data_IF_584190915901
#
_entry.id   IF_584190915901
#
_cell.length_a   1.000
_cell.length_b   1.000
_cell.length_c   1.000
_cell.angle_alpha   90.00
_cell.angle_beta   90.00
_cell.angle_gamma   90.00
#
_symmetry.space_group_name_H-M   'P 1'
#
loop_
_entity.id
_entity.type
_entity.pdbx_description
1 polymer ?
#
# COMPACT_ATOMS: atom_id res chain seq x y z
N UNK A 1 1.24 31.89 -15.81
CA UNK A 1 1.70 30.08 -15.63
C UNK A 1 0.68 29.90 -13.75
N UNK A 2 -0.21 29.47 -13.51
CA UNK A 2 -0.59 29.77 -12.25
C UNK A 2 -0.14 28.42 -11.35
N UNK A 3 0.86 28.82 -10.47
CA UNK A 3 1.68 28.09 -10.04
C UNK A 3 0.97 27.39 -8.65
N UNK A 4 -0.02 26.62 -8.74
CA UNK A 4 -1.03 25.40 -8.50
C UNK A 4 0.02 24.99 -7.34
N UNK A 5 -0.24 25.59 -5.44
CA UNK A 5 0.70 25.40 -4.64
C UNK A 5 0.01 23.63 -4.04
N UNK A 6 -0.77 23.41 -4.50
CA UNK A 6 -0.79 21.29 -3.28
C UNK A 6 -0.89 21.12 -4.63
N UNK A 7 -0.33 19.55 -4.41
CA UNK A 7 -0.11 18.44 -5.23
C UNK A 7 -1.73 17.88 -5.14
N UNK A 8 -2.40 17.57 -5.99
CA UNK A 8 -3.77 16.99 -6.11
C UNK A 8 -3.73 15.76 -6.48
N UNK A 9 -4.69 14.75 -5.79
CA UNK A 9 -3.74 13.36 -5.77
C UNK A 9 -5.36 12.18 -6.08
N UNK A 10 -5.51 11.52 -6.96
CA UNK A 10 -6.68 10.87 -7.08
C UNK A 10 -6.29 9.41 -6.87
N UNK A 11 -6.77 8.78 -6.00
CA UNK A 11 -6.31 7.55 -5.12
C UNK A 11 -7.14 6.77 -5.55
N UNK A 12 -6.87 5.30 -6.36
CA UNK A 12 -7.70 4.49 -6.83
C UNK A 12 -7.09 3.25 -6.48
N UNK A 13 -8.47 2.32 -6.01
CA UNK A 13 -8.22 1.12 -5.04
C UNK A 13 -7.46 1.29 -3.74
N UNK A 14 -8.69 3.02 -3.60
CA UNK A 14 -8.29 3.28 -1.78
C UNK A 14 -7.89 2.78 -0.69
N UNK A 15 -8.64 1.90 -0.82
CA UNK A 15 -8.53 0.91 0.94
C UNK A 15 -8.79 1.72 1.85
N UNK A 16 -7.86 1.57 3.03
CA UNK A 16 -8.84 2.03 4.32
C UNK A 16 -7.44 3.51 4.07
N UNK A 17 -6.85 3.94 3.18
CA UNK A 17 -6.14 4.88 3.16
C UNK A 17 -5.18 4.94 3.55
N UNK A 18 -4.13 4.19 2.77
CA UNK A 18 -2.75 3.67 2.86
C UNK A 18 -1.84 4.82 1.98
N UNK A 19 -2.45 5.36 0.61
CA UNK A 19 -1.50 6.48 0.03
C UNK A 19 -1.95 7.51 0.57
N UNK A 20 -3.14 7.84 1.27
CA UNK A 20 -3.57 9.29 1.98
C UNK A 20 -2.60 9.65 2.91
N UNK A 21 -2.51 8.40 3.77
CA UNK A 21 -1.56 8.11 5.26
C UNK A 21 0.23 8.86 5.03
N UNK A 22 0.14 8.37 3.43
CA UNK A 22 1.84 8.64 2.86
C UNK A 22 1.98 9.84 1.90
N UNK A 23 0.74 10.33 2.27
CA UNK A 23 0.90 11.70 1.05
C UNK A 23 1.73 12.94 2.34
N UNK A 24 2.53 14.03 1.51
CA UNK A 24 3.06 14.98 2.53
C UNK A 24 2.37 16.13 2.59
N UNK A 25 2.62 16.85 3.60
CA UNK A 25 1.62 18.14 4.40
C UNK A 25 1.22 19.04 2.85
N UNK A 26 0.01 19.49 2.77
CA UNK A 26 -0.33 20.31 1.80
C UNK A 26 -0.95 19.23 0.61
N UNK A 27 -0.42 18.51 -0.02
CA UNK A 27 -1.40 17.57 -0.89
C UNK A 27 -2.80 17.60 -0.41
N UNK A 28 -4.02 17.43 -1.58
CA UNK A 28 -5.09 17.12 -1.57
C UNK A 28 -5.38 16.03 -2.11
N UNK A 29 -6.25 14.83 -1.43
CA UNK A 29 -6.84 14.03 -2.15
C UNK A 29 -8.13 14.61 -2.97
N UNK A 30 -8.16 14.65 -4.19
CA UNK A 30 -9.24 15.25 -4.74
C UNK A 30 -10.64 13.89 -5.41
N UNK A 31 -9.87 12.44 -5.18
CA UNK A 31 -10.97 11.75 -5.41
C UNK A 31 -10.24 9.98 -4.63
N UNK A 32 -10.91 9.42 -4.01
CA UNK A 32 -10.82 8.79 -3.09
C UNK A 32 -11.48 7.36 -3.64
N UNK A 33 -11.05 6.25 -4.58
CA UNK A 33 -12.07 5.05 -5.13
C UNK A 33 -11.93 3.86 -4.49
N UNK A 34 -13.37 3.20 -3.73
CA UNK A 34 -13.17 1.85 -3.28
C UNK A 34 -14.32 1.16 -3.54
N UNK A 35 -14.66 -0.23 -4.15
CA UNK A 35 -15.77 -0.76 -4.10
C UNK A 35 -16.11 -1.37 -2.57
N UNK A 36 -15.57 -1.51 -1.57
CA UNK A 36 -15.40 -2.00 -0.77
C UNK A 36 -15.81 -1.22 0.60
N UNK A 37 -17.26 -1.44 1.32
CA UNK A 37 -17.77 -0.54 1.92
C UNK A 37 -17.27 -0.41 3.09
N UNK A 38 -16.43 -1.60 3.84
CA UNK A 38 -16.21 -1.41 4.62
C UNK A 38 -14.46 -0.80 4.81
N UNK A 39 -14.02 -0.67 3.89
CA UNK A 39 -12.93 -0.33 3.12
C UNK A 39 -13.10 1.38 3.13
N UNK A 40 -13.84 1.57 2.85
CA UNK A 40 -14.41 3.09 2.76
C UNK A 40 -14.88 3.59 4.06
N UNK A 41 -15.67 2.90 4.85
CA UNK A 41 -15.97 3.22 6.01
C UNK A 41 -14.94 3.78 6.82
N UNK A 42 -13.80 2.77 6.83
CA UNK A 42 -12.37 3.05 7.31
C UNK A 42 -11.80 4.13 7.61
N UNK A 43 -12.02 4.25 5.74
CA UNK A 43 -11.10 5.76 5.67
C UNK A 43 -11.61 6.69 6.09
N UNK A 44 -12.95 7.05 5.83
CA UNK A 44 -13.96 7.94 5.96
C UNK A 44 -13.66 8.15 7.55
N UNK A 45 -13.32 7.28 8.37
CA UNK A 45 -13.04 7.58 10.02
C UNK A 45 -12.52 8.59 9.96
N UNK A 46 -10.83 8.30 9.28
CA UNK A 46 -9.52 8.57 9.40
C UNK A 46 -9.54 10.42 8.75
N UNK A 47 -10.18 10.09 8.03
CA UNK A 47 -9.95 10.97 6.58
C UNK A 47 -11.51 11.65 5.97
N UNK A 48 -12.46 12.00 6.83
CA UNK A 48 -13.68 12.53 6.39
C UNK A 48 -13.51 13.94 5.66
N UNK A 49 -12.32 14.53 5.09
CA UNK A 49 -12.60 15.34 4.19
C UNK A 49 -12.09 15.47 2.84
N UNK A 50 -11.72 14.13 2.67
CA UNK A 50 -11.43 13.37 1.37
C UNK A 50 -12.69 13.07 0.47
N UNK A 51 -12.67 13.39 -0.72
CA UNK A 51 -13.91 13.03 -1.50
C UNK A 51 -14.15 11.17 -1.62
N UNK A 52 -14.35 10.69 -1.13
CA UNK A 52 -14.70 9.17 -1.69
C UNK A 52 -15.96 8.50 -2.48
N UNK A 53 -15.55 7.93 -2.96
CA UNK A 53 -16.44 7.85 -3.99
C UNK A 53 -16.61 5.82 -4.06
N UNK A 54 -17.67 5.12 -4.21
CA UNK A 54 -17.93 3.72 -4.90
C UNK A 54 -18.08 3.65 -5.99
N UNK A 55 -17.14 4.53 -6.89
CA UNK A 55 -17.27 3.97 -8.28
C UNK A 55 -16.98 2.61 -8.54
N UNK A 56 -17.82 2.08 -9.86
CA UNK A 56 -17.22 1.20 -10.48
C UNK A 56 -15.89 1.39 -11.60
N UNK A 57 -14.65 1.16 -11.10
CA UNK A 57 -13.87 1.44 -11.78
C UNK A 57 -13.50 0.74 -13.23
N UNK A 58 -14.07 -0.33 -13.72
CA UNK A 58 -14.08 -0.88 -14.73
C UNK A 58 -14.91 -0.38 -15.71
N UNK A 59 -15.70 0.84 -15.22
CA UNK A 59 -17.26 1.50 -16.27
C UNK A 59 -16.39 2.98 -16.03
N UNK A 60 -15.36 3.33 -15.63
CA UNK A 60 -15.46 4.74 -14.90
C UNK A 60 -14.86 5.63 -16.68
N UNK A 61 -15.63 6.88 -16.73
CA UNK A 61 -15.26 7.66 -17.90
C UNK A 61 -14.44 8.52 -17.58
N UNK A 62 -13.61 8.69 -18.88
CA UNK A 62 -12.82 9.70 -18.55
C UNK A 62 -13.42 11.40 -18.77
N UNK A 63 -14.05 12.04 -19.01
CA UNK A 63 -14.72 13.15 -18.27
C UNK A 63 -14.85 13.51 -16.99
N UNK A 64 -15.30 11.94 -16.50
CA UNK A 64 -15.31 11.61 -14.83
C UNK A 64 -13.95 12.51 -14.16
N UNK A 65 -13.11 11.73 -14.70
CA UNK A 65 -11.60 11.81 -13.80
C UNK A 65 -11.18 12.85 -14.35
N UNK A 66 -11.08 13.67 -15.48
CA UNK A 66 -10.25 15.05 -15.76
C UNK A 66 -11.15 16.02 -15.25
N UNK A 67 -12.61 15.80 -14.67
CA UNK A 67 -13.03 17.07 -13.94
C UNK A 67 -12.41 17.01 -12.30
N UNK A 68 -12.02 15.91 -12.34
CA UNK A 68 -10.73 16.24 -10.59
C UNK A 68 -10.07 16.81 -11.02
N UNK A 69 -9.43 16.81 -11.66
CA UNK A 69 -8.04 18.16 -12.46
C UNK A 69 -7.11 17.54 -11.27
N UNK A 70 -6.26 15.81 -11.10
CA UNK A 70 -5.56 15.46 -10.21
C UNK A 70 -4.28 15.58 -11.36
N UNK A 71 -3.34 16.02 -10.32
CA UNK A 71 -1.25 15.99 -11.24
C UNK A 71 -1.06 14.40 -10.76
N UNK A 72 -1.56 13.97 -9.67
CA UNK A 72 -0.85 12.35 -9.36
C UNK A 72 -1.80 11.52 -9.52
N UNK A 73 -2.26 10.33 -9.70
CA UNK A 73 -2.98 9.06 -9.77
C UNK A 73 -2.10 8.06 -9.09
N UNK A 74 -2.54 7.69 -7.81
CA UNK A 74 -1.71 6.68 -7.09
C UNK A 74 -3.08 5.85 -7.51
N UNK A 75 -2.52 3.99 -7.16
CA UNK A 75 -3.30 3.00 -7.81
C UNK A 75 -2.09 2.04 -6.72
N UNK A 76 -3.75 0.95 -6.69
CA UNK A 76 -3.26 -0.50 -5.91
C UNK A 76 -4.37 -1.26 -5.79
N UNK A 77 -4.16 -1.81 -7.45
CA UNK A 77 -5.21 -2.76 -7.81
C UNK A 77 -4.73 -4.15 -7.46
N UNK A 78 -6.05 -4.66 -7.09
CA UNK A 78 -6.10 -6.17 -6.34
C UNK A 78 -4.92 -7.26 -7.35
N UNK A 79 -4.35 -8.02 -6.63
CA UNK A 79 -3.24 -8.77 -6.93
C UNK A 79 -3.38 -10.03 -7.67
N UNK A 80 -5.31 -10.33 -7.70
CA UNK A 80 -5.90 -11.36 -8.39
C UNK A 80 -5.83 -11.39 -10.05
N UNK A 81 -5.58 -12.05 -10.54
CA UNK A 81 -4.82 -13.61 -10.55
C UNK A 81 -3.35 -13.55 -10.58
N UNK A 82 -2.70 -12.09 -10.32
CA UNK A 82 -0.95 -12.52 -10.68
C UNK A 82 -0.15 -13.77 -9.75
N UNK A 83 -1.07 -14.62 -8.76
CA UNK A 83 -0.18 -15.55 -7.86
C UNK A 83 0.08 -16.53 -8.77
N UNK A 84 1.46 -17.50 -8.33
CA UNK A 84 1.72 -18.58 -8.84
C UNK A 84 0.96 -19.49 -8.63
N UNK A 85 -0.25 -19.70 -7.97
CA UNK A 85 -1.02 -20.84 -7.54
C UNK A 85 -2.66 -20.51 -8.53
N UNK A 86 -2.49 -19.75 -9.12
CA UNK A 86 -3.94 -19.74 -10.11
C UNK A 86 -3.39 -20.10 -11.81
N UNK A 87 -4.65 -20.48 -11.94
CA UNK A 87 -5.14 -20.96 -13.51
C UNK A 87 -4.19 -19.01 -14.34
N UNK A 88 -3.36 -19.59 -15.04
CA UNK A 88 -2.13 -17.97 -15.69
C UNK A 88 -3.39 -17.48 -16.86
N UNK A 89 -4.35 -16.78 -15.79
CA UNK A 89 -5.32 -15.76 -16.84
C UNK A 89 -4.97 -14.59 -16.97
N UNK A 90 -4.38 -13.87 -16.25
CA UNK A 90 -4.09 -12.78 -15.93
C UNK A 90 -4.82 -11.92 -16.23
N UNK A 91 -4.95 -11.33 -17.47
CA UNK A 91 -5.54 -10.25 -18.15
C UNK A 91 -7.15 -10.82 -18.57
N UNK A 92 -7.25 -11.93 -19.08
CA UNK A 92 -8.92 -12.53 -19.34
C UNK A 92 -9.64 -12.88 -17.81
N UNK A 93 -8.87 -12.40 -16.78
CA UNK A 93 -9.72 -12.65 -15.36
C UNK A 93 -10.71 -11.55 -15.54
N UNK A 94 -11.84 -11.38 -15.54
CA UNK A 94 -12.68 -10.27 -15.16
C UNK A 94 -12.25 -9.32 -13.85
N UNK A 95 -11.37 -9.71 -12.62
CA UNK A 95 -11.12 -8.93 -11.85
C UNK A 95 -9.70 -8.15 -11.69
N UNK A 96 -9.20 -8.46 -12.96
CA UNK A 96 -8.45 -7.07 -13.67
C UNK A 96 -9.05 -6.41 -15.08
N UNK A 97 -10.63 -6.27 -14.89
CA UNK A 97 -11.26 -5.43 -15.76
C UNK A 97 -10.99 -3.60 -15.17
N UNK A 98 -11.12 -3.67 -14.01
CA UNK A 98 -10.40 -2.38 -13.07
C UNK A 98 -9.19 -1.93 -13.68
N UNK A 99 -8.31 -2.26 -13.51
CA UNK A 99 -6.97 -2.61 -13.84
C UNK A 99 -6.79 -1.80 -14.95
N UNK A 100 -7.03 -3.24 -16.39
CA UNK A 100 -7.20 -2.35 -17.66
C UNK A 100 -8.16 -1.14 -18.05
N UNK A 101 -9.34 -0.98 -17.86
CA UNK A 101 -9.72 0.45 -17.51
C UNK A 101 -8.90 1.68 -17.14
N UNK A 102 -8.30 1.43 -16.10
CA UNK A 102 -7.86 2.46 -15.97
C UNK A 102 -5.83 2.62 -16.76
N UNK A 103 -5.47 2.02 -17.05
CA UNK A 103 -4.93 1.90 -18.38
C UNK A 103 -4.94 2.31 -19.72
N UNK A 104 -6.15 2.30 -19.77
CA UNK A 104 -6.84 2.83 -21.09
C UNK A 104 -7.10 4.42 -20.71
N UNK A 105 -7.42 4.92 -19.21
CA UNK A 105 -7.76 6.24 -18.75
C UNK A 105 -6.52 7.22 -18.90
N UNK A 106 -5.23 6.59 -18.26
CA UNK A 106 -3.96 6.65 -18.29
C UNK A 106 -3.66 7.15 -20.26
N UNK A 107 -3.95 6.69 -20.48
CA UNK A 107 -4.32 6.92 -22.48
C UNK A 107 -5.12 8.32 -22.34
N UNK A 108 -6.07 8.25 -22.18
CA UNK A 108 -7.15 8.74 -22.57
C UNK A 108 -7.02 10.13 -22.05
N UNK A 109 -6.77 10.40 -20.61
CA UNK A 109 -6.83 11.54 -19.68
C UNK A 109 -5.36 12.26 -19.92
N UNK A 110 -4.08 11.34 -20.13
CA UNK A 110 -2.77 11.60 -19.83
C UNK A 110 -2.43 12.51 -18.43
N UNK A 111 -2.53 11.98 -17.26
CA UNK A 111 -2.32 12.40 -15.77
C UNK A 111 -0.62 13.13 -15.96
N UNK A 112 -0.15 13.59 -14.62
CA UNK A 112 1.03 14.41 -15.08
C UNK A 112 2.06 13.53 -14.38
N UNK A 113 1.41 12.45 -13.50
CA UNK A 113 2.54 11.26 -12.64
C UNK A 113 1.43 10.31 -12.65
N UNK A 114 1.82 9.04 -12.78
CA UNK A 114 1.44 8.08 -12.37
C UNK A 114 1.83 6.70 -11.24
N UNK A 115 1.49 6.61 -10.38
CA UNK A 115 2.00 5.99 -9.09
C UNK A 115 1.48 4.28 -8.73
N UNK A 116 1.95 3.70 -8.83
CA UNK A 116 1.64 2.25 -8.95
C UNK A 116 1.87 1.58 -7.44
N UNK A 117 1.29 0.72 -7.00
CA UNK A 117 1.90 -0.57 -6.12
C UNK A 117 1.07 -1.71 -6.42
N UNK A 118 1.82 -3.19 -6.57
CA UNK A 118 1.54 -4.46 -6.98
C UNK A 118 2.28 -5.22 -5.79
N UNK A 119 2.02 -6.63 -5.82
CA UNK A 119 2.81 -7.54 -5.56
C UNK A 119 3.91 -7.64 -6.20
N UNK A 120 5.44 -8.49 -5.86
CA UNK A 120 6.53 -8.68 -6.57
C UNK A 120 6.12 -9.70 -8.45
N UNK A 121 5.09 -10.71 -8.10
CA UNK A 121 4.46 -11.45 -9.12
C UNK A 121 3.54 -10.26 -10.52
N UNK A 122 3.45 -9.14 -9.87
CA UNK A 122 3.01 -8.19 -11.28
C UNK A 122 4.24 -7.54 -12.57
N UNK A 123 5.64 -8.09 -11.75
CA UNK A 123 6.80 -7.84 -12.44
C UNK A 123 6.93 -8.69 -13.98
N UNK A 124 6.53 -8.35 -14.78
CA UNK A 124 7.03 -9.50 -16.03
C UNK A 124 5.81 -9.75 -15.82
N UNK A 125 4.46 -9.43 -15.98
CA UNK A 125 3.01 -10.09 -16.02
C UNK A 125 2.47 -9.68 -17.22
N UNK A 126 1.70 -10.19 -18.18
CA UNK A 126 0.98 -9.42 -19.13
C UNK A 126 0.41 -8.06 -18.85
N UNK A 127 -0.49 -7.86 -17.53
CA UNK A 127 -0.58 -6.49 -17.07
C UNK A 127 0.39 -5.37 -17.23
N UNK A 128 1.32 -5.59 -16.20
CA UNK A 128 2.41 -5.23 -16.32
C UNK A 128 3.10 -4.46 -17.41
N UNK A 129 3.28 -5.38 -18.79
CA UNK A 129 3.58 -5.11 -20.33
C UNK A 129 2.15 -4.11 -20.70
N UNK A 130 1.44 -4.31 -20.34
CA UNK A 130 0.03 -3.51 -21.18
C UNK A 130 -0.02 -1.92 -20.22
N UNK A 131 0.47 -1.63 -19.35
CA UNK A 131 0.84 -0.74 -18.56
C UNK A 131 2.27 0.45 -18.91
N UNK A 132 3.07 -0.35 -19.73
CA UNK A 132 4.45 0.30 -19.60
C UNK A 132 4.23 0.80 -21.07
N UNK A 133 3.38 -0.52 -22.20
CA UNK A 133 2.98 0.43 -23.61
C UNK A 133 2.69 1.60 -23.59
N UNK A 134 1.47 1.35 -22.25
CA UNK A 134 0.47 2.47 -22.37
C UNK A 134 1.29 3.88 -22.19
N UNK A 135 2.03 4.04 -21.11
CA UNK A 135 2.97 4.69 -20.53
C UNK A 135 3.87 5.17 -21.77
N UNK A 136 4.59 4.22 -22.32
CA UNK A 136 5.80 4.56 -23.65
C UNK A 136 5.03 5.42 -24.66
N UNK A 137 3.55 4.89 -24.89
CA UNK A 137 2.82 5.57 -26.12
C UNK A 137 2.53 7.12 -25.55
N UNK A 138 2.55 7.55 -24.19
CA UNK A 138 2.29 8.42 -23.60
C UNK A 138 3.63 9.81 -23.31
N UNK A 139 4.99 9.15 -23.96
CA UNK A 139 6.26 9.91 -23.28
C UNK A 139 6.61 9.59 -21.92
N UNK A 140 6.14 8.57 -21.09
CA UNK A 140 6.32 8.69 -19.49
C UNK A 140 7.73 8.54 -19.50
N UNK A 141 8.56 8.54 -18.71
CA UNK A 141 9.59 8.41 -18.33
C UNK A 141 9.24 7.65 -16.35
N UNK A 142 9.68 6.12 -16.90
CA UNK A 142 9.09 5.31 -15.72
C UNK A 142 10.41 4.97 -14.90
N UNK A 143 10.37 4.81 -14.05
CA UNK A 143 11.22 3.97 -12.69
C UNK A 143 10.16 2.91 -11.88
N UNK A 144 10.66 1.93 -11.79
CA UNK A 144 9.79 0.23 -10.93
C UNK A 144 10.95 0.13 -10.23
N UNK A 145 10.48 -1.02 -9.72
CA UNK A 145 11.14 -2.09 -8.50
C UNK A 145 11.03 -2.55 -7.38
N UNK A 146 11.71 -3.24 -6.37
CA UNK A 146 10.77 -4.31 -5.51
C UNK A 146 11.65 -3.24 -4.22
N UNK A 147 10.71 -2.99 -3.33
CA UNK A 147 10.73 -2.51 -1.74
C UNK A 147 9.89 -3.35 -0.92
N UNK A 148 10.84 -3.86 0.21
CA UNK A 148 10.48 -4.35 1.28
C UNK A 148 11.00 -3.65 2.70
N UNK A 149 9.52 -3.55 3.34
CA UNK A 149 9.89 -2.09 4.84
C UNK A 149 10.86 -2.72 5.26
N UNK A 150 11.20 -4.17 5.37
CA UNK A 150 13.12 -4.05 6.10
C UNK A 150 13.89 -3.98 5.54
N UNK A 151 13.91 -3.04 4.52
CA UNK A 151 15.28 -2.37 4.15
C UNK A 151 14.67 -0.58 4.79
N UNK A 152 13.82 -0.51 5.05
CA UNK A 152 13.32 0.91 5.53
C UNK A 152 13.44 0.91 7.32
N UNK A 153 13.50 -0.30 7.75
CA UNK A 153 14.06 -0.93 9.17
C UNK A 153 12.95 -1.32 9.83
N UNK A 154 11.71 -1.44 9.13
CA UNK A 154 10.69 -1.72 9.46
C UNK A 154 10.71 -3.33 10.05
N UNK A 155 10.48 -4.02 11.12
CA UNK A 155 10.49 -5.80 11.51
C UNK A 155 9.37 -6.40 10.75
N UNK A 156 8.91 -6.26 9.29
CA UNK A 156 8.07 -6.93 8.50
C UNK A 156 8.29 -7.17 7.45
N UNK A 157 8.72 -7.93 6.67
CA UNK A 157 8.36 -8.62 4.90
C UNK A 157 7.34 -8.26 4.58
N UNK A 158 7.04 -7.14 3.74
CA UNK A 158 6.53 -7.11 3.25
C UNK A 158 6.83 -6.30 1.82
N UNK A 159 7.58 -7.04 0.41
CA UNK A 159 7.83 -7.30 -0.35
C UNK A 159 6.80 -7.04 -1.42
N UNK A 160 7.19 -5.79 -1.94
CA UNK A 160 6.23 -5.32 -3.01
C UNK A 160 7.24 -4.84 -4.34
N UNK A 161 6.07 -4.84 -5.26
CA UNK A 161 6.25 -4.00 -6.79
C UNK A 161 6.00 -2.60 -6.49
N UNK A 162 6.37 -1.43 -6.89
CA UNK A 162 6.73 -0.07 -7.06
C UNK A 162 6.81 0.33 -8.42
N UNK A 163 6.06 1.19 -8.81
CA UNK A 163 6.02 1.97 -10.04
C UNK A 163 5.58 3.74 -10.15
N UNK A 164 6.57 4.39 -10.51
CA UNK A 164 6.42 5.73 -10.34
C UNK A 164 6.76 6.19 -12.17
N UNK A 165 5.88 6.78 -12.98
CA UNK A 165 5.51 7.31 -13.83
C UNK A 165 5.78 8.85 -14.00
N UNK A 166 6.50 9.68 -14.79
CA UNK A 166 6.77 11.18 -15.00
C UNK A 166 6.20 11.71 -16.57
N UNK A 167 5.01 12.34 -16.72
CA UNK A 167 5.07 12.32 -18.47
C UNK A 167 6.23 13.62 -18.32
N UNK A 168 6.51 13.00 -19.89
CA UNK A 168 7.88 13.94 -20.10
C UNK A 168 7.98 15.81 -19.95
N UNK A 169 6.92 16.25 -19.78
CA UNK A 169 6.81 17.92 -19.72
C UNK A 169 6.79 18.18 -18.54
N UNK A 170 7.17 17.15 -17.67
CA UNK A 170 7.56 17.53 -16.22
C UNK A 170 8.66 17.74 -15.65
N UNK A 171 9.00 18.25 -14.58
CA UNK A 171 10.23 18.12 -13.80
C UNK A 171 11.15 16.60 -14.12
N UNK A 172 12.27 16.73 -14.42
CA UNK A 172 13.06 14.92 -14.40
C UNK A 172 12.47 14.75 -12.87
N UNK A 173 12.15 13.12 -12.99
CA UNK A 173 12.25 12.33 -11.62
C UNK A 173 14.26 13.17 -10.35
N UNK A 174 14.13 13.25 -9.59
CA UNK A 174 15.52 13.61 -8.88
C UNK A 174 16.36 12.32 -8.91
N UNK A 175 17.67 13.08 -9.54
CA UNK A 175 18.78 12.29 -9.61
C UNK A 175 18.99 10.98 -8.53
N UNK A 176 18.38 9.39 -9.12
CA UNK A 176 19.27 8.53 -8.46
C UNK A 176 18.96 7.41 -9.55
N UNK A 177 19.84 6.39 -9.21
CA UNK A 177 19.94 4.63 -9.71
C UNK A 177 19.31 4.11 -10.16
N UNK A 178 19.28 3.69 -11.18
CA UNK A 178 17.99 2.88 -11.59
C UNK A 178 17.93 1.43 -11.46
N UNK A 179 18.29 1.16 -10.32
CA UNK A 179 18.10 -0.16 -9.30
C UNK A 179 17.17 -0.61 -8.21
N UNK A 180 17.00 -1.56 -7.54
CA UNK A 180 16.42 -1.90 -6.69
C UNK A 180 17.64 -1.14 -5.23
N UNK A 181 18.66 -0.53 -5.64
CA UNK A 181 19.64 0.07 -4.47
C UNK A 181 19.09 1.57 -5.19
N UNK A 182 18.65 2.24 -5.40
CA UNK A 182 18.12 3.62 -5.69
C UNK A 182 16.85 4.08 -4.90
N UNK A 183 15.94 2.75 -4.73
CA UNK A 183 15.02 3.01 -3.78
C UNK A 183 15.26 3.13 -1.97
N UNK A 184 16.51 2.16 -2.22
CA UNK A 184 17.00 2.02 -0.67
C UNK A 184 18.04 3.17 -0.56
N UNK A 185 18.73 4.01 -1.22
CA UNK A 185 19.71 5.48 -1.35
C UNK A 185 18.63 6.65 -1.39
N UNK A 186 17.48 6.16 -1.45
CA UNK A 186 16.75 7.28 -1.25
C UNK A 186 16.03 7.48 0.47
N UNK A 187 15.66 5.91 0.78
CA UNK A 187 15.17 5.65 1.96
C UNK A 187 15.93 6.24 3.11
N UNK A 188 17.53 5.60 2.81
CA UNK A 188 18.28 6.25 3.75
C UNK A 188 18.93 7.39 3.77
N UNK A 189 19.11 7.96 1.97
CA UNK A 189 19.14 9.56 2.65
C UNK A 189 18.10 10.45 3.24
N UNK A 190 16.61 10.11 2.79
CA UNK A 190 15.54 10.84 3.78
C UNK A 190 15.74 10.82 5.44
N UNK A 191 16.78 10.09 5.48
CA UNK A 191 16.53 9.47 7.39
C UNK A 191 15.47 8.86 7.98
N UNK A 192 14.28 8.57 6.80
CA UNK A 192 13.02 8.28 7.07
C UNK A 192 13.21 6.42 7.77
N UNK A 193 14.79 6.07 7.81
CA UNK A 193 14.40 4.36 8.10
C UNK A 193 14.14 4.53 9.73
N UNK A 194 13.72 3.56 10.02
CA UNK A 194 13.61 3.31 11.35
C UNK A 194 14.31 2.00 11.87
N UNK A 195 14.65 2.63 13.27
CA UNK A 195 15.84 1.07 13.49
C UNK A 195 15.01 0.48 14.79
N UNK A 196 13.60 0.05 14.20
CA UNK A 196 12.83 -0.10 14.96
C UNK A 196 12.43 -1.59 15.57
N UNK A 197 12.98 -2.02 16.92
CA UNK A 197 13.08 -3.40 17.71
C UNK A 197 11.39 -3.71 17.55
N UNK A 198 11.09 -4.49 17.43
CA UNK A 198 9.86 -5.36 17.54
C UNK A 198 8.87 -4.58 18.18
N UNK A 199 9.15 -4.84 19.73
CA UNK A 199 9.00 -4.01 20.60
C UNK A 199 8.18 -2.60 20.73
N UNK A 200 8.75 -1.91 19.56
CA UNK A 200 8.03 -0.53 19.66
C UNK A 200 6.63 -0.83 19.26
N UNK A 201 6.41 -1.63 18.39
CA UNK A 201 5.00 -2.02 17.82
C UNK A 201 4.10 -2.73 18.80
N UNK A 202 4.39 -3.42 19.69
CA UNK A 202 4.07 -4.13 20.17
C UNK A 202 2.96 -3.23 21.47
N UNK A 203 1.50 -4.10 21.52
CA UNK A 203 0.96 -3.58 22.47
C UNK A 203 1.04 -3.96 24.08
N UNK A 204 1.17 -3.14 25.31
CA UNK A 204 1.78 -2.92 26.33
C UNK A 204 1.24 -3.68 27.11
N UNK A 205 -0.18 -4.55 26.86
CA UNK A 205 -1.24 -5.13 27.56
C UNK A 205 -2.06 -5.86 26.51
N UNK A 206 -2.04 -6.76 25.82
CA UNK A 206 -2.47 -7.45 24.49
C UNK A 206 -3.88 -8.44 25.27
N UNK A 207 -4.90 -8.40 24.56
CA UNK A 207 -6.08 -8.58 25.38
C UNK A 207 -6.17 -10.10 24.91
N UNK A 208 -6.95 -10.90 25.39
CA UNK A 208 -7.23 -11.92 25.96
C UNK A 208 -7.47 -13.10 24.83
N UNK A 209 -8.28 -12.51 23.87
CA UNK A 209 -8.97 -13.23 22.83
C UNK A 209 -7.84 -13.25 21.34
N UNK A 210 -6.77 -12.51 22.14
CA UNK A 210 -5.77 -12.65 20.61
C UNK A 210 -5.05 -14.20 21.27
N UNK A 211 -4.79 -14.60 21.96
CA UNK A 211 -4.12 -16.01 22.69
C UNK A 211 -4.52 -16.82 21.85
N UNK A 212 -3.78 -18.00 21.22
CA UNK A 212 -3.88 -19.10 20.64
C UNK A 212 -4.19 -20.03 21.81
N UNK A 213 -5.09 -21.36 21.57
CA UNK A 213 -4.73 -22.38 22.24
C UNK A 213 -3.63 -23.36 21.82
N UNK A 214 -3.41 -24.22 22.47
CA UNK A 214 -2.37 -24.76 22.80
C UNK A 214 -1.92 -25.96 22.14
N UNK A 215 -3.18 -27.19 22.23
CA UNK A 215 -3.46 -27.97 20.67
C UNK A 215 -3.38 -27.31 19.98
N UNK A 216 -3.21 -26.44 19.06
CA UNK A 216 -3.51 -25.42 18.00
C UNK A 216 -2.23 -25.08 17.63
N UNK A 217 -1.57 -24.37 18.76
CA UNK A 217 0.28 -24.14 18.23
C UNK A 217 0.91 -25.52 18.58
N UNK A 218 0.46 -26.18 19.00
CA UNK A 218 1.43 -27.87 18.76
C UNK A 218 0.67 -27.95 17.24
N UNK A 219 -0.70 -28.48 17.16
CA UNK A 219 -0.62 -28.94 15.78
C UNK A 219 -0.16 -28.57 14.63
N UNK A 220 0.03 -26.91 14.63
CA UNK A 220 0.80 -26.42 13.03
C UNK A 220 2.06 -25.56 13.76
N UNK A 221 2.94 -26.56 14.76
CA UNK A 221 4.08 -25.87 15.53
C UNK A 221 5.28 -25.43 14.19
N UNK A 222 5.19 -26.23 13.18
CA UNK A 222 6.32 -26.59 12.01
C UNK A 222 5.89 -25.58 11.08
N UNK A 223 4.64 -25.17 10.98
CA UNK A 223 4.20 -24.53 9.99
C UNK A 223 3.86 -22.65 10.23
N UNK A 224 3.62 -22.48 11.28
CA UNK A 224 3.84 -20.97 12.00
C UNK A 224 5.16 -20.29 12.48
N UNK A 225 4.95 -19.33 11.65
CA UNK A 225 6.29 -19.03 12.11
C UNK A 225 5.85 -17.39 13.46
N UNK A 226 6.24 -18.20 14.61
CA UNK A 226 6.58 -17.16 16.10
C UNK A 226 7.28 -16.59 16.31
N UNK A 227 7.31 -15.20 15.98
CA UNK A 227 8.39 -13.96 17.40
C UNK A 227 8.58 -14.29 18.21
N UNK A 228 9.78 -13.98 18.12
CA UNK A 228 10.34 -14.10 19.59
C UNK A 228 10.83 -12.09 20.08
N UNK A 229 10.60 -11.68 21.04
CA UNK A 229 10.94 -10.29 21.26
C UNK A 229 12.14 -10.44 21.47
N UNK A 230 13.14 -8.80 20.41
CA UNK A 230 14.67 -9.03 20.31
C UNK A 230 15.06 -10.01 19.63
N UNK A 231 14.22 -10.60 19.18
CA UNK A 231 15.21 -11.96 18.49
C UNK A 231 15.95 -11.06 17.01
N UNK A 232 15.27 -10.46 16.90
CA UNK A 232 15.87 -9.38 15.07
C UNK A 232 15.50 -9.89 13.81
N UNK A 233 14.82 -11.53 14.30
CA UNK A 233 13.83 -11.34 13.35
C UNK A 233 13.19 -11.07 12.36
N UNK A 234 12.52 -10.55 11.01
CA UNK A 234 11.45 -9.74 10.62
C UNK A 234 10.32 -10.84 10.52
N UNK A 235 9.22 -10.48 10.78
CA UNK A 235 7.82 -10.61 10.54
C UNK A 235 7.41 -11.68 9.12
N UNK A 236 7.06 -12.37 9.37
CA UNK A 236 6.31 -12.42 7.89
C UNK A 236 5.42 -11.59 7.48
N UNK A 237 4.69 -11.79 6.27
CA UNK A 237 3.74 -10.72 5.98
C UNK A 237 2.24 -11.19 6.08
N UNK A 238 1.65 -9.88 6.72
CA UNK A 238 0.60 -10.19 7.34
C UNK A 238 -0.83 -10.23 6.20
N UNK A 239 -1.25 -11.11 5.84
CA UNK A 239 -2.35 -11.22 4.50
C UNK A 239 -3.45 -11.26 4.91
N UNK A 240 -4.76 -11.09 3.81
CA UNK A 240 -5.94 -10.64 4.22
C UNK A 240 -6.74 -12.15 4.87
N UNK A 241 -5.90 -13.04 5.11
CA UNK A 241 -6.23 -14.07 5.28
C UNK A 241 -5.99 -14.01 6.88
N UNK A 242 -5.27 -13.34 7.72
CA UNK A 242 -4.75 -13.49 9.03
C UNK A 242 -6.09 -13.32 10.11
N UNK A 243 -6.01 -14.46 10.97
CA UNK A 243 -7.10 -14.60 11.60
C UNK A 243 -7.87 -15.71 11.33
N UNK A 244 -8.07 -16.01 9.95
CA UNK A 244 -8.55 -17.10 9.25
C UNK A 244 -8.04 -18.44 8.85
N UNK A 245 -6.60 -18.05 8.60
CA UNK A 245 -5.95 -19.03 8.02
C UNK A 245 -4.78 -19.13 9.15
N UNK A 246 -4.23 -20.31 9.71
CA UNK A 246 -2.90 -20.46 10.49
C UNK A 246 -2.34 -20.36 10.01
N UNK A 247 -1.58 -20.72 8.88
CA UNK A 247 -0.52 -20.96 7.75
C UNK A 247 -0.39 -19.98 7.10
N UNK A 248 0.55 -19.24 6.72
CA UNK A 248 0.88 -18.48 5.92
C UNK A 248 0.63 -17.19 5.68
N UNK A 249 -0.24 -16.46 6.18
CA UNK A 249 -1.20 -15.33 6.89
C UNK A 249 -0.75 -14.64 7.45
N UNK A 250 0.51 -14.40 8.58
CA UNK A 250 0.90 -13.64 9.21
C UNK A 250 2.06 -14.41 10.12
N UNK A 251 2.72 -13.38 11.20
CA UNK A 251 3.38 -13.96 12.18
C UNK A 251 2.27 -13.86 13.32
N UNK A 252 3.14 -15.08 14.68
CA UNK A 252 2.77 -15.17 15.86
C UNK A 252 3.72 -14.66 16.40
N UNK A 253 2.69 -13.99 17.88
CA UNK A 253 4.52 -13.34 19.07
C UNK A 253 4.02 -14.93 20.24
N UNK A 254 5.39 -15.32 20.58
CA UNK A 254 5.53 -15.76 22.33
C UNK A 254 5.90 -14.58 23.09
N UNK A 255 5.27 -14.73 23.85
CA UNK A 255 5.27 -14.06 25.41
C UNK A 255 5.42 -14.85 26.89
N UNK A 256 5.34 -14.55 27.77
CA UNK A 256 5.06 -15.11 29.24
C UNK A 256 3.69 -15.85 29.58
N UNK A 257 2.76 -15.70 28.92
CA UNK A 257 1.44 -16.00 28.83
C UNK A 257 1.04 -16.79 27.74
N UNK A 258 1.71 -17.07 26.63
CA UNK A 258 1.91 -17.88 25.50
C UNK A 258 2.43 -17.29 23.99
N UNK A 259 1.45 -18.22 22.82
CA UNK A 259 1.52 -18.03 22.05
C UNK A 259 0.39 -16.88 21.34
N UNK A 260 0.12 -15.82 20.87
CA UNK A 260 -0.50 -15.06 20.40
C UNK A 260 -0.57 -14.53 19.03
N UNK A 261 -1.86 -13.86 18.43
CA UNK A 261 -1.83 -13.31 17.17
C UNK A 261 -1.53 -12.01 17.70
N UNK A 262 -1.30 -10.93 16.84
CA UNK A 262 -0.80 -9.59 16.43
C UNK A 262 -2.10 -9.05 16.55
N UNK A 263 -2.05 -8.05 17.31
CA UNK A 263 -3.78 -7.48 17.10
C UNK A 263 -3.55 -6.81 16.14
N UNK A 264 -4.75 -6.17 15.82
CA UNK A 264 -4.80 -4.69 14.52
C UNK A 264 -4.32 -4.28 15.09
N UNK A 265 -3.84 -3.00 15.84
CA UNK A 265 -3.26 -2.00 16.19
C UNK A 265 -1.78 -2.04 16.18
N UNK A 266 -0.97 -3.26 16.70
CA UNK A 266 -0.08 -3.55 16.18
C UNK A 266 0.37 -3.72 14.67
N UNK A 267 -0.39 -4.59 13.86
CA UNK A 267 -0.12 -4.48 12.72
C UNK A 267 -0.16 -3.11 12.27
N UNK A 268 -1.52 -2.10 12.22
CA UNK A 268 -1.20 -1.20 12.01
C UNK A 268 -0.13 -0.18 11.76
N UNK A 269 0.34 -0.09 13.37
CA UNK A 269 1.83 0.56 13.66
C UNK A 269 2.72 -0.02 13.04
N UNK A 270 2.91 -1.58 12.07
CA UNK A 270 4.50 -1.95 11.38
C UNK A 270 3.72 -1.90 9.76
N UNK A 271 2.98 -1.45 9.69
CA UNK A 271 2.15 -0.96 8.10
C UNK A 271 2.35 0.53 8.11
N UNK A 272 2.73 1.28 9.47
CA UNK A 272 3.36 2.89 9.43
C UNK A 272 2.36 4.03 9.35
N UNK A 273 1.09 3.38 9.73
CA UNK A 273 -0.43 3.91 9.90
C UNK A 273 -0.10 4.98 11.39
N UNK A 274 -0.66 6.14 11.24
CA UNK A 274 -0.66 6.59 12.27
C UNK A 274 -1.19 6.37 13.55
N UNK A 275 -0.87 6.47 15.04
CA UNK A 275 -1.80 6.55 16.22
C UNK A 275 -2.54 6.41 16.26
N UNK A 276 -3.61 7.79 16.29
CA UNK A 276 -4.59 8.07 16.11
C UNK A 276 -5.72 8.05 14.74
N UNK A 277 -5.09 6.52 14.03
CA UNK A 277 -5.53 5.84 13.21
C UNK A 277 -6.64 4.93 13.82
N UNK A 278 -8.53 5.15 13.56
CA UNK A 278 -9.31 4.46 14.03
C UNK A 278 -9.77 3.58 12.92
N UNK A 279 -10.46 2.43 13.39
CA UNK A 279 -11.34 1.50 12.89
C UNK A 279 -12.77 1.98 13.21
N UNK A 280 -13.87 1.75 12.47
CA UNK A 280 -15.15 2.11 12.68
C UNK A 280 -15.63 0.46 13.90
N UNK A 281 -16.35 1.32 15.44
CA UNK A 281 -16.66 0.55 16.26
C UNK A 281 -16.94 -0.93 15.99
N UNK A 282 -18.21 -0.66 15.01
CA UNK A 282 -19.47 -2.05 14.65
C UNK A 282 -18.19 -3.01 13.54
N UNK A 283 -16.68 -2.99 13.35
CA UNK A 283 -15.78 -3.61 12.83
C UNK A 283 -15.54 -4.75 13.66
N UNK A 284 -15.67 -5.69 12.94
CA UNK A 284 -15.12 -7.49 13.93
C UNK A 284 -13.36 -7.32 13.38
N UNK A 285 -12.71 -8.11 14.60
CA UNK A 285 -11.19 -8.20 14.44
C UNK A 285 -10.84 -9.05 13.35
N UNK A 286 -11.61 -9.45 12.96
CA UNK A 286 -10.75 -10.76 11.23
C UNK A 286 -11.55 -9.80 10.06
N UNK A 287 -12.52 -8.51 10.28
CA UNK A 287 -12.28 -7.67 9.28
C UNK A 287 -11.53 -6.78 9.20
N UNK A 288 -10.91 -6.37 10.29
CA UNK A 288 -9.84 -4.94 10.46
C UNK A 288 -8.52 -6.26 9.95
N UNK A 289 -7.88 -7.26 10.20
CA UNK A 289 -7.30 -7.91 9.47
C UNK A 289 -7.37 -8.05 8.44
N UNK A 290 -8.11 -8.22 8.06
CA UNK A 290 -8.84 -8.74 6.26
C UNK A 290 -8.37 -7.26 5.33
N UNK A 291 -8.89 -5.69 6.29
CA UNK A 291 -8.32 -5.11 5.35
C UNK A 291 -7.03 -4.41 5.66
N UNK A 292 -6.20 -4.65 6.91
CA UNK A 292 -4.57 -4.32 7.49
C UNK A 292 -3.54 -5.52 6.28
N UNK A 293 -4.50 -6.78 5.99
CA UNK A 293 -3.57 -7.44 4.88
C UNK A 293 -3.47 -6.86 3.57
N UNK A 294 -4.79 -6.42 3.44
CA UNK A 294 -5.24 -5.88 1.85
C UNK A 294 -4.36 -4.20 1.64
N UNK A 295 -3.90 -3.88 2.87
CA UNK A 295 -3.25 -2.39 2.86
C UNK A 295 -2.06 -2.38 2.36
N UNK A 296 -1.26 -1.15 2.60
CA UNK A 296 -0.06 -0.60 2.18
C UNK A 296 0.45 -0.41 3.51
N UNK A 297 2.10 -0.79 2.71
CA UNK A 297 2.64 -0.32 4.14
C UNK A 297 3.01 1.55 3.58
N UNK A 298 2.78 2.13 4.67
CA UNK A 298 3.06 3.77 4.69
C UNK A 298 4.65 4.51 4.17
N UNK A 299 5.19 3.96 5.07
CA UNK A 299 6.19 4.21 5.33
C UNK A 299 6.88 3.75 3.63
N UNK A 300 7.01 3.00 3.10
CA UNK A 300 7.33 2.36 1.71
C UNK A 300 6.94 3.16 0.69
N UNK A 301 5.27 3.56 0.49
CA UNK A 301 4.54 4.59 0.02
C UNK A 301 5.14 6.29 -0.10
N UNK A 302 5.29 6.26 1.42
CA UNK A 302 6.41 7.23 1.27
C UNK A 302 7.33 8.19 1.03
N UNK A 303 8.50 6.81 0.86
CA UNK A 303 9.84 6.80 0.03
C UNK A 303 9.42 6.66 -1.22
N UNK A 304 8.95 6.12 -2.02
CA UNK A 304 8.21 6.11 -3.27
C UNK A 304 7.84 7.13 -3.85
N UNK A 305 6.62 8.01 -2.94
CA UNK A 305 6.58 9.30 -3.76
C UNK A 305 7.51 10.48 -3.14
N UNK A 306 8.40 9.86 -2.50
CA UNK A 306 9.82 11.13 -2.08
C UNK A 306 10.54 11.09 -3.49
N UNK A 307 10.15 10.14 -4.25
CA UNK A 307 11.12 10.50 -5.91
C UNK A 307 10.27 11.31 -6.82
N UNK A 308 9.14 11.82 -6.44
CA UNK A 308 8.53 12.81 -7.54
C UNK A 308 8.63 13.97 -7.34
N UNK A 309 9.04 14.85 -8.00
CA UNK A 309 9.32 16.39 -7.89
C UNK A 309 8.43 16.88 -7.46
N UNK A 310 7.79 16.69 -6.00
CA UNK A 310 6.69 17.04 -5.60
C UNK A 310 7.43 18.15 -4.77
N UNK A 311 7.00 19.80 -5.17
CA UNK A 311 7.36 20.84 -3.93
C UNK A 311 6.43 20.65 -2.74
N UNK A 312 7.28 20.73 -1.46
CA UNK A 312 6.24 20.60 -0.31
C UNK A 312 5.68 21.94 -0.24
N UNK A 313 4.76 22.38 -0.18
CA UNK A 313 4.20 23.39 0.21
C UNK A 313 5.01 23.92 1.48
N UNK A 314 4.89 25.51 1.31
CA UNK A 314 5.91 26.04 1.89
C UNK A 314 5.10 26.28 3.20
N UNK A 315 6.07 25.84 4.29
CA UNK A 315 5.78 25.80 5.84
C UNK A 315 4.92 27.69 5.89
N UNK A 316 3.65 27.46 6.16
CA UNK A 316 2.71 29.06 6.46
C UNK A 316 3.32 29.71 7.39
N UNK A 317 3.39 30.55 7.77
CA UNK A 317 4.00 31.53 8.67
C UNK A 317 3.38 31.14 9.61
#
# INVERSE_FOLDING_TARGET
MDVRSSLRVLELFSGIGGCAAALPRGAEVVGAVDQSVHARSTYASNFPSHPLHAWNLAGLKAERVRRLDADLWWMSPPCQPFTTRGLQRDVDDARCRPFLRIVQLIGDVNPKMVALENVPAFEGSRAHGLLLERLAEREYRVREGLLCPTELGVPNRRCRYYLVALRSDQPPLGRLSPTTAGWLELAQRSRRTRDDGLDNYLDPAPADDLYVDLDLVQGYRHALHIAEPGAGEPLSCFTSAYGRSMVRSGSYLQDSRGVRRFSPGEILRLLGFPDEFVFPSNLDTRKKWSLLGNSLSVDAVRAVLGCLPITPASPGP
#
